data_IF_997548570864
#
_entry.id   IF_997548570864
#
_cell.length_a   1.000
_cell.length_b   1.000
_cell.length_c   1.000
_cell.angle_alpha   90.00
_cell.angle_beta   90.00
_cell.angle_gamma   90.00
#
_symmetry.space_group_name_H-M   'P 1'
#
loop_
_entity.id
_entity.type
_entity.pdbx_description
1 polymer ?
#
# COMPACT_ATOMS: atom_id res chain seq x y z
N UNK A 1 4.69 0.79 24.57
CA UNK A 1 3.27 0.25 23.81
C UNK A 1 3.64 0.73 22.31
N UNK A 2 3.91 -0.03 21.24
CA UNK A 2 4.00 0.78 20.16
C UNK A 2 1.97 0.44 19.34
N UNK A 3 1.39 1.89 19.44
CA UNK A 3 0.53 1.48 18.80
C UNK A 3 0.10 0.89 17.72
N UNK A 4 -0.73 0.47 16.70
CA UNK A 4 -0.71 0.16 16.07
C UNK A 4 -1.03 0.83 14.85
N UNK A 5 -1.04 2.17 15.31
CA UNK A 5 -1.18 3.38 14.36
C UNK A 5 0.04 3.99 13.66
N UNK A 6 0.91 3.47 13.97
CA UNK A 6 2.34 3.81 13.11
C UNK A 6 2.60 3.23 11.88
N UNK A 7 1.57 2.76 11.26
CA UNK A 7 2.25 1.49 9.93
C UNK A 7 1.98 2.97 9.10
N UNK A 8 3.03 2.76 7.82
CA UNK A 8 3.18 3.74 7.14
C UNK A 8 1.63 3.15 6.09
N UNK A 9 1.26 4.57 5.89
CA UNK A 9 0.18 4.61 4.77
C UNK A 9 0.32 5.45 3.54
N UNK A 10 0.01 4.38 2.65
CA UNK A 10 0.63 4.85 1.04
C UNK A 10 -0.74 5.47 0.25
N UNK A 11 -1.50 6.01 -0.63
CA UNK A 11 -2.13 6.63 -1.02
C UNK A 11 -1.90 5.49 -3.06
N UNK A 12 -3.22 5.20 -3.34
CA UNK A 12 -2.78 3.71 -4.76
C UNK A 12 -3.45 5.04 -5.48
N UNK A 13 -2.95 5.71 -6.65
CA UNK A 13 -2.39 6.64 -7.68
C UNK A 13 -3.80 6.01 -8.46
N UNK A 14 -4.70 4.76 -8.59
CA UNK A 14 -5.41 4.45 -8.98
C UNK A 14 -6.87 4.45 -8.85
N UNK A 15 -6.61 4.05 -7.45
CA UNK A 15 -8.45 4.21 -6.52
C UNK A 15 -8.09 5.18 -5.64
N UNK A 16 -7.52 6.26 -5.46
CA UNK A 16 -7.07 7.46 -4.80
C UNK A 16 -7.53 6.59 -3.32
N UNK A 17 -7.47 5.21 -2.73
CA UNK A 17 -7.89 5.09 -1.67
C UNK A 17 -6.65 5.15 -0.87
N UNK A 18 -6.13 5.38 0.73
CA UNK A 18 -5.39 5.06 1.44
C UNK A 18 -5.22 3.45 1.77
N UNK A 19 -4.16 3.26 1.95
CA UNK A 19 -4.05 1.80 1.90
C UNK A 19 -2.80 1.55 3.19
N UNK A 20 -2.72 0.80 3.88
CA UNK A 20 -1.49 0.48 5.09
C UNK A 20 -0.91 -0.27 4.77
N UNK A 21 0.23 -0.34 4.93
CA UNK A 21 1.35 -1.30 5.28
C UNK A 21 0.75 -2.83 5.74
N UNK A 22 0.94 -3.58 5.11
CA UNK A 22 0.67 -4.82 4.97
C UNK A 22 1.78 -5.99 5.70
N UNK A 23 1.96 -6.90 6.46
CA UNK A 23 3.65 -7.88 6.24
C UNK A 23 3.85 -8.25 5.04
N UNK A 24 2.80 -8.45 4.05
CA UNK A 24 3.29 -9.15 2.44
C UNK A 24 4.60 -8.24 2.14
N UNK A 25 4.24 -6.84 2.43
CA UNK A 25 5.15 -5.96 1.58
C UNK A 25 6.46 -5.52 2.75
N UNK A 26 6.90 -6.18 3.48
CA UNK A 26 7.67 -5.95 4.58
C UNK A 26 9.15 -5.99 3.70
N UNK A 27 9.56 -7.07 2.32
CA UNK A 27 10.44 -6.50 1.53
C UNK A 27 10.32 -5.43 0.66
N UNK A 28 9.09 -5.44 0.03
CA UNK A 28 9.20 -4.02 -1.11
C UNK A 28 8.24 -3.02 -1.33
N UNK A 29 7.44 -2.92 0.59
CA UNK A 29 6.80 -1.47 0.71
C UNK A 29 7.65 -0.30 0.03
N UNK A 30 8.84 -0.14 -0.52
CA UNK A 30 8.96 0.86 -1.26
C UNK A 30 8.73 1.05 -2.82
N UNK A 31 8.75 -0.07 -3.15
CA UNK A 31 8.36 -0.23 -4.68
C UNK A 31 6.68 -0.04 -4.58
N UNK A 32 5.90 -0.72 -3.70
CA UNK A 32 4.79 -0.82 -3.51
C UNK A 32 4.05 0.42 -3.75
N UNK A 33 3.22 0.98 -4.63
CA UNK A 33 2.33 2.30 -5.03
C UNK A 33 0.71 1.69 -5.07
N UNK A 34 0.50 0.66 -5.10
CA UNK A 34 -1.07 0.28 -5.64
C UNK A 34 -1.20 -0.65 -4.19
N UNK A 35 -2.59 -0.60 -4.30
CA UNK A 35 -3.26 -1.14 -2.87
C UNK A 35 -3.80 -2.27 -3.16
N UNK A 36 -3.51 -2.91 -4.39
CA UNK A 36 -3.79 -4.35 -4.75
C UNK A 36 -3.19 -4.40 -6.74
N UNK A 37 -2.80 -5.79 -6.53
CA UNK A 37 -2.72 -5.79 -8.10
C UNK A 37 -3.64 -5.38 -9.23
N UNK A 38 -4.69 -5.40 -8.77
CA UNK A 38 -5.93 -4.91 -9.80
C UNK A 38 -5.68 -4.14 -10.24
N UNK A 39 -5.34 -2.41 -9.12
CA UNK A 39 -5.20 -1.81 -9.25
C UNK A 39 -3.30 -1.36 -10.23
N UNK A 40 -2.84 -2.43 -9.76
CA UNK A 40 -1.31 -2.42 -11.08
C UNK A 40 -1.90 -2.56 -12.12
N UNK A 41 -2.76 -3.65 -12.23
CA UNK A 41 -2.81 -4.06 -13.82
C UNK A 41 -4.03 -2.85 -14.55
N UNK A 42 -4.31 -2.43 -13.58
CA UNK A 42 -5.92 -1.53 -14.37
C UNK A 42 -4.90 -0.10 -14.66
N UNK A 43 -4.08 -0.23 -15.12
CA UNK A 43 -3.00 1.06 -15.41
C UNK A 43 -3.05 1.51 -16.89
N UNK A 44 -4.24 1.27 -17.47
CA UNK A 44 -4.47 1.62 -18.72
C UNK A 44 -4.94 3.17 -18.87
#
# INVERSE_FOLDING_TARGET
MRKKSDLPEKICPVCNRPFKWRKKWEDDWENVKYCSERCRRNKN
#
